data_IF_189730866738
#
_entry.id   IF_189730866738
#
_cell.length_a   1.000
_cell.length_b   1.000
_cell.length_c   1.000
_cell.angle_alpha   90.00
_cell.angle_beta   90.00
_cell.angle_gamma   90.00
#
_symmetry.space_group_name_H-M   'P 1'
#
loop_
_entity.id
_entity.type
_entity.pdbx_description
1 polymer ?
#
# COMPACT_ATOMS: atom_id res chain seq x y z
N UNK A 1 -40.66 0.16 -26.57
CA UNK A 1 -40.01 -0.81 -26.09
C UNK A 1 -38.67 0.27 -25.86
N UNK A 2 -38.57 0.63 -24.78
CA UNK A 2 -37.95 1.71 -24.55
C UNK A 2 -36.74 1.55 -23.21
N UNK A 3 -35.63 1.56 -24.11
CA UNK A 3 -34.21 2.23 -23.15
C UNK A 3 -34.02 2.12 -21.94
N UNK A 4 -34.79 1.76 -21.36
CA UNK A 4 -34.50 1.91 -19.82
C UNK A 4 -33.48 0.84 -19.13
N UNK A 5 -33.82 -0.27 -19.87
CA UNK A 5 -33.32 -1.93 -19.38
C UNK A 5 -31.60 -1.82 -19.99
N UNK A 6 -31.10 -0.70 -20.99
CA UNK A 6 -30.01 -1.09 -20.73
C UNK A 6 -29.19 -0.34 -20.28
N UNK A 7 -29.45 0.73 -19.38
CA UNK A 7 -28.88 1.16 -18.41
C UNK A 7 -28.33 0.80 -17.48
N UNK A 8 -29.05 0.10 -16.71
CA UNK A 8 -29.10 -1.04 -15.41
C UNK A 8 -27.97 -1.91 -15.73
N UNK A 9 -27.68 -2.78 -16.81
CA UNK A 9 -26.75 -4.00 -16.95
C UNK A 9 -25.44 -3.42 -17.16
N UNK A 10 -25.36 -2.41 -17.15
CA UNK A 10 -23.63 -1.57 -17.40
C UNK A 10 -23.18 -1.17 -16.05
N UNK A 11 -24.40 -0.67 -15.34
CA UNK A 11 -23.62 -0.53 -13.84
C UNK A 11 -23.34 -1.24 -13.05
N UNK A 12 -24.11 -2.54 -13.37
CA UNK A 12 -23.84 -3.55 -12.41
C UNK A 12 -22.41 -4.66 -12.33
N UNK A 13 -21.68 -4.04 -13.83
CA UNK A 13 -20.62 -4.73 -13.71
C UNK A 13 -19.03 -3.86 -13.11
N UNK A 14 -19.55 -2.43 -13.12
CA UNK A 14 -18.30 -1.60 -12.35
C UNK A 14 -18.67 -1.94 -11.31
N UNK A 15 -19.50 -1.82 -10.37
CA UNK A 15 -19.69 -2.22 -9.46
C UNK A 15 -19.07 -3.36 -8.40
N UNK A 16 -19.19 -4.77 -9.23
CA UNK A 16 -18.29 -5.84 -8.73
C UNK A 16 -16.71 -5.72 -8.82
N UNK A 17 -16.49 -5.05 -10.08
CA UNK A 17 -14.54 -4.79 -10.00
C UNK A 17 -14.28 -4.10 -8.69
N UNK A 18 -14.97 -3.05 -8.51
CA UNK A 18 -15.13 -1.50 -7.24
C UNK A 18 -14.86 -2.85 -5.68
N UNK A 19 -15.94 -3.61 -5.82
CA UNK A 19 -16.25 -4.44 -4.29
C UNK A 19 -14.89 -5.54 -4.37
N UNK A 20 -14.39 -6.18 -5.25
CA UNK A 20 -12.83 -7.24 -5.24
C UNK A 20 -12.15 -6.43 -4.86
N UNK A 21 -11.58 -4.97 -5.14
CA UNK A 21 -10.81 -4.31 -5.03
C UNK A 21 -10.61 -3.80 -3.44
N UNK A 22 -12.04 -3.09 -3.25
CA UNK A 22 -12.46 -2.62 -2.06
C UNK A 22 -12.16 -3.68 -1.15
N UNK A 23 -12.52 -4.80 -1.36
CA UNK A 23 -12.36 -5.75 -0.26
C UNK A 23 -10.28 -6.21 0.06
N UNK A 24 -10.06 -6.45 -0.92
CA UNK A 24 -8.30 -6.69 -1.17
C UNK A 24 -7.96 -5.77 -0.44
N UNK A 25 -8.24 -4.30 -0.64
CA UNK A 25 -7.28 -2.71 -0.06
C UNK A 25 -8.08 -3.09 1.65
N UNK A 26 -9.21 -3.58 1.94
CA UNK A 26 -9.24 -3.10 3.33
C UNK A 26 -8.67 -4.89 4.35
N UNK A 27 -9.01 -5.32 3.53
CA UNK A 27 -7.80 -7.21 3.77
C UNK A 27 -6.73 -6.90 3.58
N UNK A 28 -5.67 -5.94 2.72
CA UNK A 28 -4.29 -6.12 3.21
C UNK A 28 -4.00 -5.04 4.31
N UNK A 29 -4.75 -3.71 4.17
CA UNK A 29 -4.78 -3.11 5.66
C UNK A 29 -4.99 -3.48 6.87
N UNK A 30 -5.64 -4.47 7.19
CA UNK A 30 -5.76 -4.83 8.57
C UNK A 30 -4.52 -6.22 8.37
N UNK A 31 -4.36 -6.52 7.74
CA UNK A 31 -3.03 -7.42 7.60
C UNK A 31 -1.36 -6.98 7.93
N UNK A 32 -1.25 -5.98 7.17
CA UNK A 32 0.03 -5.48 6.92
C UNK A 32 0.33 -3.79 8.21
N UNK A 33 -0.89 -3.61 9.29
CA UNK A 33 -0.97 -2.38 9.66
C UNK A 33 -0.09 -3.09 11.18
N UNK A 34 0.14 -3.87 11.59
CA UNK A 34 0.70 -4.10 12.69
C UNK A 34 2.36 -5.93 12.48
N UNK A 35 2.37 -5.10 11.51
CA UNK A 35 3.71 -6.06 10.82
C UNK A 35 4.97 -5.45 10.73
N UNK A 36 5.88 -5.69 11.33
CA UNK A 36 7.13 -4.83 10.93
C UNK A 36 7.75 -5.32 9.34
N UNK A 37 8.43 -4.34 9.00
CA UNK A 37 8.88 -4.63 7.70
C UNK A 37 10.11 -4.27 7.28
N UNK A 38 10.55 -4.79 6.10
CA UNK A 38 12.05 -4.87 5.75
C UNK A 38 11.90 -3.82 4.90
N UNK A 39 12.80 -2.51 4.37
CA UNK A 39 12.86 -1.48 3.81
C UNK A 39 14.39 -1.14 3.12
N UNK A 40 13.86 -1.39 1.65
CA UNK A 40 15.34 -0.70 0.72
C UNK A 40 14.73 0.25 0.03
N UNK A 41 15.44 1.16 -0.10
CA UNK A 41 14.95 2.52 -1.04
C UNK A 41 16.21 3.01 -1.68
N UNK A 42 16.18 2.86 -3.32
CA UNK A 42 16.98 3.64 -4.35
C UNK A 42 16.65 4.45 -4.71
N UNK A 43 17.96 5.55 -5.00
CA UNK A 43 17.74 7.04 -5.78
C UNK A 43 18.60 6.51 -7.07
N UNK A 44 18.55 6.87 -8.46
CA UNK A 44 19.20 6.30 -9.81
C UNK A 44 19.79 5.36 -9.73
N UNK A 45 19.19 4.03 -8.71
CA UNK A 45 19.42 2.53 -9.01
C UNK A 45 20.78 2.57 -7.84
N UNK A 46 21.11 3.33 -6.98
CA UNK A 46 21.87 2.95 -6.28
C UNK A 46 20.82 3.50 -4.55
N UNK A 47 20.77 2.19 -3.75
CA UNK A 47 20.91 1.96 -2.75
C UNK A 47 20.72 2.94 -1.55
N UNK A 48 20.13 3.89 -1.05
CA UNK A 48 20.12 5.08 -0.30
C UNK A 48 19.42 5.29 0.97
N UNK A 49 19.01 4.39 1.04
CA UNK A 49 18.49 3.92 2.42
C UNK A 49 18.00 2.17 2.86
N UNK A 50 18.35 1.56 3.59
CA UNK A 50 18.13 0.27 4.11
C UNK A 50 17.92 0.49 5.80
N UNK A 51 16.55 -0.18 6.41
CA UNK A 51 15.99 -0.45 7.80
C UNK A 51 14.90 -1.34 7.65
N UNK A 52 14.60 -1.06 8.93
CA UNK A 52 13.10 -1.87 9.41
C UNK A 52 12.02 -1.34 9.92
N UNK A 53 10.62 -1.88 9.75
CA UNK A 53 9.71 -0.43 10.41
C UNK A 53 9.46 -1.28 11.62
N UNK A 54 8.83 -0.81 12.63
CA UNK A 54 8.34 -1.42 13.78
C UNK A 54 6.89 -2.02 13.02
N UNK A 55 6.47 -1.67 12.22
CA UNK A 55 4.77 -2.15 11.64
C UNK A 55 4.48 -1.13 10.55
N UNK A 56 3.40 -0.84 9.99
CA UNK A 56 2.57 -0.44 9.06
C UNK A 56 4.11 0.64 7.89
N UNK A 57 3.86 0.18 7.15
CA UNK A 57 5.05 1.28 6.07
C UNK A 57 3.73 2.25 5.52
N UNK A 58 3.67 3.29 5.81
CA UNK A 58 2.21 4.64 5.07
C UNK A 58 3.43 4.77 3.32
N UNK A 59 2.67 4.76 2.31
CA UNK A 59 3.06 5.30 1.06
C UNK A 59 2.22 7.24 1.31
N UNK A 60 2.91 7.70 0.72
CA UNK A 60 2.52 9.11 0.41
C UNK A 60 2.52 9.08 -1.16
N UNK A 61 2.25 10.35 -1.34
CA UNK A 61 1.89 10.87 -2.59
C UNK A 61 3.13 11.91 -3.25
N UNK A 62 3.94 10.94 -4.53
CA UNK A 62 5.13 10.96 -5.05
C UNK A 62 5.96 10.24 -4.50
N UNK A 63 5.73 9.08 -4.21
CA UNK A 63 6.88 7.73 -3.95
C UNK A 63 7.74 8.18 -2.48
N UNK A 64 7.23 8.89 -1.61
CA UNK A 64 7.79 8.62 -0.34
C UNK A 64 7.07 7.49 1.02
N UNK A 65 7.70 7.18 0.93
CA UNK A 65 7.39 6.45 2.51
C UNK A 65 7.45 6.99 4.05
N UNK A 66 6.67 6.47 4.79
CA UNK A 66 6.74 7.00 6.07
C UNK A 66 6.55 5.54 6.98
N UNK A 67 7.43 5.34 8.02
CA UNK A 67 7.26 4.47 8.77
C UNK A 67 7.67 4.71 10.17
N UNK A 68 8.02 3.99 11.39
CA UNK A 68 8.71 4.14 12.42
C UNK A 68 10.09 3.24 12.35
N UNK A 69 11.21 3.92 12.93
CA UNK A 69 12.18 2.91 12.68
C UNK A 69 12.29 2.38 13.68
N UNK A 70 12.78 1.06 13.41
CA UNK A 70 13.08 -0.09 14.92
C UNK A 70 14.29 -0.09 15.03
N UNK A 71 15.26 0.69 14.71
CA UNK A 71 16.88 1.16 15.04
C UNK A 71 16.43 2.25 16.38
N UNK A 72 15.34 3.20 16.43
CA UNK A 72 15.87 3.93 17.36
C UNK A 72 14.26 4.97 17.41
N UNK A 73 13.40 4.31 17.21
CA UNK A 73 12.30 4.65 16.75
C UNK A 73 11.19 5.92 16.95
N UNK A 74 12.05 6.69 16.23
CA UNK A 74 11.68 7.47 15.49
C UNK A 74 10.79 7.42 13.95
N UNK A 75 9.83 8.73 14.19
CA UNK A 75 8.81 8.52 12.62
C UNK A 75 9.82 9.01 11.78
N UNK A 76 10.18 8.04 10.49
CA UNK A 76 11.08 8.32 9.82
C UNK A 76 10.26 8.45 8.04
N UNK A 77 10.70 9.35 7.42
CA UNK A 77 10.33 9.61 5.87
C UNK A 77 11.44 8.99 5.08
N UNK A 78 11.21 8.32 3.77
CA UNK A 78 12.45 8.79 2.93
C UNK A 78 11.50 8.62 1.52
N UNK A 79 12.35 8.88 0.65
CA UNK A 79 11.78 9.42 -0.70
C UNK A 79 12.86 8.54 -1.48
N UNK A 80 12.11 7.81 -2.80
CA UNK A 80 12.57 7.10 -3.72
C UNK A 80 12.16 5.99 -3.90
N UNK A 81 12.95 5.28 -4.73
CA UNK A 81 11.87 4.01 -5.06
C UNK A 81 12.22 2.95 -3.75
N UNK A 82 10.86 2.41 -3.19
CA UNK A 82 11.52 1.46 -2.00
C UNK A 82 10.57 0.24 -2.47
N UNK A 83 11.73 -0.98 -1.69
CA UNK A 83 10.86 -2.19 -1.68
C UNK A 83 10.53 -2.42 -0.24
N UNK A 84 9.02 -2.72 0.55
CA UNK A 84 8.94 -3.06 1.37
C UNK A 84 8.47 -4.45 1.43
N UNK A 85 9.33 -5.14 2.50
CA UNK A 85 8.93 -6.82 2.61
C UNK A 85 8.31 -6.88 4.29
N UNK A 86 7.04 -7.34 4.41
CA UNK A 86 6.39 -7.18 5.48
C UNK A 86 6.61 -8.46 6.12
N UNK A 87 7.21 -8.67 7.36
CA UNK A 87 7.61 -10.36 8.12
C UNK A 87 5.94 -11.05 7.65
N UNK A 88 6.24 -12.59 7.85
CA UNK A 88 5.13 -13.56 8.00
C UNK A 88 4.27 -13.27 9.10
N UNK A 89 3.27 -13.60 8.89
CA UNK A 89 2.17 -13.50 10.26
C UNK A 89 2.81 -15.14 11.29
#
# INVERSE_FOLDING_TARGET
MNRAVTITLVLGLAVSAAACTESRRARNDATFSDRPADITCWSYGVETFKGRSTGKVEYNDGGRIAFVDAANGRYTTVDGECRVVYAAK
#
